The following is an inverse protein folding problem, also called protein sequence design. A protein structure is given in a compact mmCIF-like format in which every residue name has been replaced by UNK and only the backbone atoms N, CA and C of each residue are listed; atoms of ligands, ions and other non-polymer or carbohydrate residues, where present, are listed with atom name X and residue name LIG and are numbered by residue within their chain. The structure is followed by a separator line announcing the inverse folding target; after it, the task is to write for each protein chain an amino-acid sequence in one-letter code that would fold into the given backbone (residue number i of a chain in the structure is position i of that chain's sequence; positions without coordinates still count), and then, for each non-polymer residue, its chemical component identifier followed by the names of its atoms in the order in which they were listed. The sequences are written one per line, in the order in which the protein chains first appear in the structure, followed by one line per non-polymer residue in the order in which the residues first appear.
data_IF_438574653609
#
_entry.id   IF_438574653609
#
_cell.length_a   1.000
_cell.length_b   1.000
_cell.length_c   1.000
_cell.angle_alpha   90.00
_cell.angle_beta   90.00
_cell.angle_gamma   90.00
#
_symmetry.space_group_name_H-M   'P 1'
#
loop_
_entity.id
_entity.type
_entity.pdbx_description
1 polymer ?
#
# COMPACT_ATOMS: atom_id res chain seq x y z
N UNK A 1 -21.88 3.69 -14.10
CA UNK A 1 -20.82 4.61 -14.69
C UNK A 1 -19.97 3.51 -15.93
N UNK A 2 -19.97 4.40 -16.74
CA UNK A 2 -18.96 2.88 -17.77
C UNK A 2 -17.68 2.78 -17.70
N UNK A 3 -17.03 1.36 -18.38
CA UNK A 3 -15.69 0.73 -17.88
C UNK A 3 -14.83 1.57 -18.79
N UNK A 4 -13.84 2.15 -17.66
CA UNK A 4 -12.61 2.99 -18.53
C UNK A 4 -11.73 2.10 -18.66
N UNK A 5 -11.12 1.91 -19.85
CA UNK A 5 -9.80 1.04 -20.58
C UNK A 5 -8.82 1.55 -21.00
N UNK A 6 -8.02 1.43 -20.06
CA UNK A 6 -6.27 1.72 -20.52
C UNK A 6 -5.60 0.75 -21.29
N UNK A 7 -4.64 1.19 -22.06
CA UNK A 7 -3.59 -0.84 -22.55
C UNK A 7 -1.88 -0.22 -22.23
N UNK A 8 -1.28 -0.76 -22.70
CA UNK A 8 0.46 -0.68 -22.71
C UNK A 8 0.92 0.12 -21.64
N UNK A 9 1.32 0.63 -22.22
CA UNK A 9 2.53 1.94 -21.46
C UNK A 9 1.84 2.76 -20.58
N UNK A 10 0.71 2.88 -20.71
CA UNK A 10 0.04 4.10 -19.63
C UNK A 10 -0.60 2.86 -18.84
N UNK A 11 -1.22 1.83 -19.18
CA UNK A 11 -1.72 0.96 -18.27
C UNK A 11 -0.19 0.51 -17.33
N UNK A 12 0.81 0.22 -17.51
CA UNK A 12 1.99 -0.18 -16.94
C UNK A 12 2.43 1.15 -15.97
N UNK A 13 2.42 2.29 -16.52
CA UNK A 13 2.49 3.14 -15.71
C UNK A 13 1.75 3.44 -14.17
N UNK A 14 0.40 3.53 -14.60
CA UNK A 14 -0.79 3.88 -13.64
C UNK A 14 -0.55 2.51 -12.07
N UNK A 15 -0.31 1.41 -13.04
CA UNK A 15 -0.17 0.81 -12.01
C UNK A 15 1.06 1.08 -11.26
N UNK A 16 2.11 0.76 -12.04
CA UNK A 16 3.41 1.44 -11.24
C UNK A 16 3.26 2.58 -10.37
N UNK A 17 2.82 3.57 -10.53
CA UNK A 17 2.62 4.62 -9.56
C UNK A 17 1.42 4.10 -8.51
N UNK A 18 0.86 3.41 -8.30
CA UNK A 18 -0.18 2.63 -7.07
C UNK A 18 0.76 1.75 -6.28
N UNK A 19 1.71 1.03 -7.28
CA UNK A 19 2.70 0.17 -6.05
C UNK A 19 3.37 0.67 -5.57
N UNK A 20 4.56 1.90 -6.22
CA UNK A 20 4.98 2.52 -6.15
C UNK A 20 4.69 4.05 -4.10
N UNK A 21 3.15 4.12 -4.60
CA UNK A 21 2.83 5.06 -3.92
C UNK A 21 3.01 3.92 -2.31
N UNK A 22 2.63 2.83 -2.43
CA UNK A 22 2.42 1.93 -1.35
C UNK A 22 3.40 1.61 -0.71
N UNK A 23 4.06 0.77 -1.52
CA UNK A 23 5.73 0.60 -1.37
C UNK A 23 6.94 1.79 -0.62
N UNK A 24 6.57 3.01 -0.95
CA UNK A 24 7.00 4.11 -0.59
C UNK A 24 6.55 4.36 0.89
N UNK A 25 4.83 3.77 1.12
CA UNK A 25 4.31 3.72 2.65
C UNK A 25 5.36 3.29 3.75
N UNK A 26 5.08 2.18 3.26
CA UNK A 26 5.17 0.61 3.76
C UNK A 26 6.89 0.49 4.56
N UNK A 27 7.69 0.63 3.31
CA UNK A 27 8.84 0.51 3.49
C UNK A 27 9.85 1.45 4.97
N UNK A 28 8.99 2.45 4.78
CA UNK A 28 9.53 3.27 6.63
C UNK A 28 9.89 2.82 7.40
N UNK A 29 8.99 1.69 7.18
CA UNK A 29 8.71 1.15 8.95
C UNK A 29 9.86 -0.26 9.19
N UNK A 30 10.69 -0.65 7.78
CA UNK A 30 11.38 -1.58 7.67
C UNK A 30 12.00 -1.92 8.60
N UNK A 31 12.58 -2.53 9.47
CA UNK A 31 13.79 -3.19 10.52
C UNK A 31 13.77 -2.15 11.87
N UNK A 32 15.10 -2.70 12.34
CA UNK A 32 14.91 -2.55 14.07
C UNK A 32 15.10 -0.16 13.88
N UNK A 33 15.34 0.43 12.88
CA UNK A 33 15.91 1.80 12.12
C UNK A 33 14.42 2.10 11.70
N UNK A 34 13.51 1.09 11.47
CA UNK A 34 11.98 1.89 11.11
C UNK A 34 11.61 2.95 11.85
N UNK A 35 11.05 3.66 10.76
CA UNK A 35 10.03 5.08 11.17
C UNK A 35 8.62 4.70 11.49
N UNK A 36 8.21 5.85 12.29
CA UNK A 36 6.86 5.97 12.65
C UNK A 36 5.78 6.37 11.37
N UNK A 37 5.03 5.98 10.89
CA UNK A 37 4.06 6.18 9.58
C UNK A 37 2.72 6.84 10.76
N UNK A 38 2.16 8.50 10.37
CA UNK A 38 0.67 8.69 11.16
C UNK A 38 -0.41 8.33 10.50
N UNK A 39 -1.52 7.50 10.27
CA UNK A 39 -2.83 7.41 10.22
C UNK A 39 -3.28 8.60 10.39
N UNK A 40 -4.12 9.19 9.66
CA UNK A 40 -5.64 9.84 9.85
C UNK A 40 -6.69 9.03 10.34
N UNK A 41 -7.34 9.53 11.59
CA UNK A 41 -8.66 8.73 11.41
C UNK A 41 -9.92 9.78 11.68
N UNK A 42 -10.86 9.24 11.10
CA UNK A 42 -12.31 10.13 10.98
C UNK A 42 -12.76 11.21 12.37
N UNK A 43 -11.97 10.36 13.46
CA UNK A 43 -12.70 10.89 14.95
C UNK A 43 -11.66 10.65 16.03
N UNK A 44 -11.17 11.80 16.72
CA UNK A 44 -9.85 11.86 17.88
C UNK A 44 -8.80 11.86 16.96
N UNK A 45 -7.24 11.41 17.68
CA UNK A 45 -6.25 11.40 17.76
C UNK A 45 -5.48 10.53 16.39
N UNK A 46 -4.93 11.00 15.62
CA UNK A 46 -4.51 9.68 14.62
C UNK A 46 -3.57 8.88 15.31
N UNK A 47 -3.21 7.33 14.40
CA UNK A 47 -2.71 6.59 15.26
C UNK A 47 -1.30 6.66 14.21
N UNK A 48 -0.29 6.72 15.12
CA UNK A 48 0.82 6.56 15.31
C UNK A 48 1.51 4.76 15.31
N UNK A 49 2.04 4.48 13.88
CA UNK A 49 2.35 3.14 13.74
C UNK A 49 3.93 2.86 13.09
N UNK A 50 4.43 2.03 13.71
CA UNK A 50 5.33 1.21 12.75
C UNK A 50 5.46 -0.25 12.31
N UNK A 51 4.33 -0.60 12.19
CA UNK A 51 3.90 -1.71 12.03
C UNK A 51 3.58 -1.38 10.10
N UNK A 52 4.30 -2.10 9.20
CA UNK A 52 4.20 -1.69 7.59
C UNK A 52 2.72 -2.58 7.17
N UNK A 53 2.08 -3.80 7.97
CA UNK A 53 0.71 -4.25 7.47
C UNK A 53 -0.71 -2.89 8.31
N UNK A 54 -0.53 -2.31 9.01
CA UNK A 54 -1.06 -1.94 9.47
C UNK A 54 -1.29 -0.37 8.46
N UNK A 55 -0.58 0.01 7.96
CA UNK A 55 0.05 1.02 7.00
C UNK A 55 -0.26 0.62 5.49
N UNK A 56 -0.29 -0.52 5.26
CA UNK A 56 -0.41 -0.79 4.09
C UNK A 56 -2.23 -1.57 4.08
N UNK A 57 -2.75 -1.32 5.39
CA UNK A 57 -4.42 -1.39 4.81
C UNK A 57 -5.15 -0.21 4.68
N UNK A 58 -4.29 1.02 4.69
CA UNK A 58 -4.54 2.59 5.26
C UNK A 58 -4.70 2.92 3.88
N UNK A 59 -3.79 2.61 2.70
CA UNK A 59 -3.90 2.57 1.58
C UNK A 59 -4.85 2.96 1.01
N UNK A 60 -5.39 3.71 0.63
CA UNK A 60 -6.37 3.93 -0.92
C UNK A 60 -6.07 4.79 -1.92
N UNK A 61 -5.92 4.95 -3.02
CA UNK A 61 -5.64 5.55 -4.15
C UNK A 61 -6.96 6.64 -4.32
N UNK A 62 -6.98 7.78 -4.79
CA UNK A 62 -7.76 8.46 -5.78
C UNK A 62 -8.20 7.63 -7.11
N UNK A 63 -7.26 7.40 -8.09
CA UNK A 63 -6.86 7.11 -8.69
C UNK A 63 -7.02 5.47 -9.23
N UNK A 64 -8.07 5.14 -9.84
CA UNK A 64 -8.50 4.11 -10.04
C UNK A 64 -7.69 3.13 -10.19
N UNK A 65 -6.79 2.94 -11.19
CA UNK A 65 -5.61 2.45 -11.70
C UNK A 65 -4.28 2.18 -11.14
N UNK A 66 -4.16 3.60 -10.08
CA UNK A 66 -3.13 3.52 -9.37
C UNK A 66 -3.54 2.53 -8.29
N UNK A 67 -4.95 2.81 -7.97
CA UNK A 67 -5.57 2.06 -6.47
C UNK A 67 -5.63 0.69 -7.12
N UNK A 68 -5.53 -0.11 -8.18
CA UNK A 68 -5.18 -1.08 -8.66
C UNK A 68 -3.93 -1.92 -8.32
N UNK A 69 -3.07 -1.19 -8.53
CA UNK A 69 -1.66 -0.96 -8.37
C UNK A 69 -1.34 -1.28 -7.04
N UNK A 70 -1.46 -0.72 -5.92
CA UNK A 70 -1.34 -0.60 -4.36
C UNK A 70 -1.98 -1.94 -4.15
N UNK A 71 -3.39 -2.15 -4.66
CA UNK A 71 -3.91 -3.25 -4.15
C UNK A 71 -3.32 -5.08 -4.44
N UNK A 72 -2.86 -4.97 -5.67
CA UNK A 72 -1.86 -6.13 -6.08
C UNK A 72 -0.96 -6.27 -5.05
N UNK A 73 -0.02 -5.22 -4.98
CA UNK A 73 0.96 -5.34 -3.74
C UNK A 73 0.25 -5.96 -2.18
N UNK A 74 -0.84 -5.29 -1.99
CA UNK A 74 -1.10 -5.41 -0.86
C UNK A 74 -1.72 -7.06 -0.37
N UNK A 75 -1.85 -7.44 -1.91
CA UNK A 75 -2.73 -8.84 -1.40
C UNK A 75 -1.54 -9.98 -1.59
N UNK A 76 -0.66 -9.41 -2.18
CA UNK A 76 0.95 -9.95 -2.20
C UNK A 76 1.54 -10.35 -1.03
N UNK A 77 1.86 -9.23 -0.51
CA UNK A 77 2.06 -8.78 1.19
C UNK A 77 1.02 -9.24 2.18
N UNK A 78 -0.28 -9.35 1.89
CA UNK A 78 -0.92 -10.36 2.79
C UNK A 78 -0.70 -12.01 2.66
N UNK A 79 -0.58 -12.46 1.18
CA UNK A 79 -0.64 -13.88 1.04
C UNK A 79 1.13 -13.92 1.74
N UNK A 80 1.96 -13.23 1.87
CA UNK A 80 3.23 -13.49 2.79
C UNK A 80 2.75 -13.70 4.01
N UNK A 81 1.63 -12.82 5.01
CA UNK A 81 2.05 -13.21 5.84
C UNK A 81 1.25 -14.15 6.86
N UNK A 82 0.21 -14.58 5.33
CA UNK A 82 -0.66 -15.73 5.86
C UNK A 82 0.04 -17.14 5.67
N UNK A 83 1.13 -17.00 4.98
CA UNK A 83 2.28 -18.38 4.84
C UNK A 83 3.36 -18.12 5.91
N UNK A 84 4.11 -17.16 6.13
CA UNK A 84 5.15 -16.94 7.51
C UNK A 84 5.19 -16.30 8.23
N UNK A 85 3.76 -15.30 8.67
CA UNK A 85 3.53 -14.99 9.73
C UNK A 85 4.59 -13.53 9.98
N UNK A 86 5.35 -13.47 9.12
CA UNK A 86 6.30 -11.74 8.81
C UNK A 86 6.89 -11.93 7.76
N UNK A 87 7.51 -10.49 7.38
CA UNK A 87 8.06 -10.46 6.05
C UNK A 87 7.65 -9.43 5.02
N UNK A 88 6.36 -8.90 5.59
CA UNK A 88 5.14 -7.77 4.67
C UNK A 88 5.72 -6.77 4.03
N UNK A 89 6.60 -6.35 4.94
CA UNK A 89 7.59 -4.82 4.52
C UNK A 89 8.62 -5.27 3.58
N UNK A 90 9.07 -6.84 3.56
CA UNK A 90 10.59 -6.93 3.30
C UNK A 90 10.02 -7.06 1.64
#
# INVERSE_FOLDING_TARGET
MAKQIIYEDEARRALKAGVDAMANAVKTTLGPKGRNVALDKKWGSPTVTHDGVTVAKEVELKDPFENMGAQLLKEAATKTNDVAGDGTTT
#
